data_IF_590730080448
#
_entry.id   IF_590730080448
#
_cell.length_a   1.000
_cell.length_b   1.000
_cell.length_c   1.000
_cell.angle_alpha   90.00
_cell.angle_beta   90.00
_cell.angle_gamma   90.00
#
_symmetry.space_group_name_H-M   'P 1'
#
loop_
_entity.id
_entity.type
_entity.pdbx_description
1 polymer ?
#
# COMPACT_ATOMS: atom_id res chain seq x y z
N UNK A 1 -20.29 8.15 -18.80
CA UNK A 1 -19.52 7.82 -18.18
C UNK A 1 -19.93 5.99 -17.85
N UNK A 2 -18.99 5.49 -17.81
CA UNK A 2 -19.83 3.81 -17.32
C UNK A 2 -20.17 3.48 -15.88
N UNK A 3 -20.95 3.48 -15.72
CA UNK A 3 -21.91 3.43 -14.62
C UNK A 3 -20.68 2.23 -13.83
N UNK A 4 -20.81 2.63 -12.32
CA UNK A 4 -20.13 2.44 -11.74
C UNK A 4 -18.53 1.49 -11.37
N UNK A 5 -17.83 2.61 -12.17
CA UNK A 5 -16.28 2.66 -12.38
C UNK A 5 -15.44 2.71 -11.09
N UNK A 6 -16.36 2.58 -10.16
CA UNK A 6 -15.71 2.31 -8.73
C UNK A 6 -14.53 0.86 -8.72
N UNK A 7 -13.53 0.96 -9.55
CA UNK A 7 -12.62 -0.51 -9.73
C UNK A 7 -11.32 0.30 -9.43
N UNK A 8 -11.10 -0.38 -8.06
CA UNK A 8 -9.27 0.12 -7.41
C UNK A 8 -8.51 -0.66 -8.39
N UNK A 9 -7.73 -0.31 -9.00
CA UNK A 9 -6.57 -0.95 -9.55
C UNK A 9 -5.68 -1.44 -9.27
N UNK A 10 -5.57 -2.78 -9.59
CA UNK A 10 -4.32 -3.78 -8.92
C UNK A 10 -3.14 -3.09 -8.70
N UNK A 11 -2.43 -3.02 -7.22
CA UNK A 11 -1.40 -2.76 -6.46
C UNK A 11 -0.64 -4.04 -6.00
N UNK A 12 0.73 -3.96 -6.10
CA UNK A 12 1.59 -4.75 -6.11
C UNK A 12 3.03 -4.11 -4.92
N UNK A 13 3.69 -5.30 -4.29
CA UNK A 13 4.33 -4.74 -4.09
C UNK A 13 5.84 -5.92 -3.97
N UNK A 14 6.85 -5.89 -4.46
CA UNK A 14 7.90 -7.03 -4.21
C UNK A 14 9.36 -6.80 -3.42
N UNK A 15 9.23 -7.51 -2.85
CA UNK A 15 10.45 -7.69 -1.73
C UNK A 15 11.58 -8.78 -2.19
N UNK A 16 12.52 -8.78 -1.68
CA UNK A 16 13.59 -9.18 -2.44
C UNK A 16 14.75 -9.28 -1.51
N UNK A 17 15.28 -10.43 -1.74
CA UNK A 17 15.76 -11.43 -0.38
C UNK A 17 17.40 -11.89 -1.08
N UNK A 18 18.37 -11.37 -1.03
CA UNK A 18 19.45 -12.12 -1.02
C UNK A 18 20.30 -12.44 -0.04
N UNK A 19 20.86 -13.77 -0.07
CA UNK A 19 21.88 -14.06 0.91
C UNK A 19 22.53 -15.33 0.39
N UNK A 20 23.94 -14.85 0.31
CA UNK A 20 25.16 -15.74 0.20
C UNK A 20 25.83 -15.99 1.60
N UNK A 21 26.10 -17.32 1.44
CA UNK A 21 26.74 -18.39 2.24
C UNK A 21 28.15 -18.64 1.88
N UNK A 22 28.98 -18.22 2.46
CA UNK A 22 30.77 -18.20 2.51
C UNK A 22 31.17 -19.54 3.48
N UNK A 23 31.54 -20.42 2.62
CA UNK A 23 32.57 -21.61 3.46
C UNK A 23 33.94 -21.50 3.40
N UNK A 24 34.46 -21.41 5.05
CA UNK A 24 35.96 -21.55 5.10
C UNK A 24 36.51 -22.68 5.19
N UNK A 25 37.65 -22.95 4.67
CA UNK A 25 37.93 -24.50 4.92
C UNK A 25 37.91 -24.41 6.34
N UNK A 26 37.39 -26.05 6.55
CA UNK A 26 37.08 -26.32 8.09
C UNK A 26 35.74 -26.01 8.67
N UNK A 27 35.33 -26.63 9.52
CA UNK A 27 33.58 -26.17 10.40
C UNK A 27 32.90 -24.75 10.19
N UNK A 28 33.76 -23.55 9.91
CA UNK A 28 33.02 -22.31 9.82
C UNK A 28 32.73 -22.07 8.54
N UNK A 29 31.05 -21.30 8.68
CA UNK A 29 30.56 -20.92 7.70
C UNK A 29 29.88 -19.23 8.22
N UNK A 30 30.15 -18.10 7.32
CA UNK A 30 29.73 -16.97 7.16
C UNK A 30 28.16 -17.07 6.19
N UNK A 31 27.66 -16.10 7.01
CA UNK A 31 25.96 -15.89 5.80
C UNK A 31 26.04 -14.58 6.11
N UNK A 32 25.99 -14.23 4.66
CA UNK A 32 25.74 -12.86 4.64
C UNK A 32 23.99 -12.82 4.37
N UNK A 33 23.26 -11.66 4.10
CA UNK A 33 21.82 -11.58 4.03
C UNK A 33 21.50 -10.21 3.82
N UNK A 34 21.06 -9.66 2.72
CA UNK A 34 20.15 -8.36 2.73
C UNK A 34 18.89 -8.37 1.76
N UNK A 35 17.64 -7.87 2.80
CA UNK A 35 16.55 -8.05 2.91
C UNK A 35 16.43 -6.32 2.08
N UNK A 36 15.24 -5.95 0.64
CA UNK A 36 14.76 -4.90 0.64
C UNK A 36 13.39 -5.23 0.16
N UNK A 37 12.72 -4.33 1.51
CA UNK A 37 11.27 -4.43 1.11
C UNK A 37 11.33 -3.56 -0.17
N UNK A 38 9.71 -3.35 -0.72
CA UNK A 38 9.28 -2.48 -1.83
C UNK A 38 10.68 -2.52 -2.76
N UNK A 39 11.47 -3.30 -3.30
CA UNK A 39 11.92 -3.23 -4.10
C UNK A 39 12.00 -2.22 -5.49
N UNK A 40 10.54 -2.48 -5.45
CA UNK A 40 10.12 -1.53 -7.11
C UNK A 40 9.90 -0.19 -6.74
N UNK A 41 9.69 -0.20 -5.44
CA UNK A 41 9.28 1.48 -4.78
C UNK A 41 10.81 2.13 -5.24
N UNK A 42 11.99 1.53 -4.42
CA UNK A 42 13.50 1.75 -4.45
C UNK A 42 13.41 2.34 -5.91
N UNK A 43 13.46 1.53 -7.19
CA UNK A 43 13.73 1.76 -8.51
C UNK A 43 12.31 3.17 -9.04
N UNK A 44 11.94 2.84 -9.02
CA UNK A 44 10.56 3.93 -8.96
C UNK A 44 9.62 4.43 -7.83
N UNK A 45 9.80 5.74 -7.36
CA UNK A 45 8.54 5.80 -6.14
C UNK A 45 7.43 5.88 -6.62
N UNK A 46 6.87 5.58 -8.04
CA UNK A 46 5.51 5.52 -8.26
C UNK A 46 5.25 3.81 -8.18
N UNK A 47 5.70 2.67 -8.15
CA UNK A 47 5.51 1.50 -8.17
C UNK A 47 5.75 1.32 -6.59
N UNK A 48 5.15 0.18 -6.34
CA UNK A 48 5.30 -0.22 -4.89
C UNK A 48 3.99 0.43 -3.95
N UNK A 49 3.22 1.45 -4.48
CA UNK A 49 2.12 2.56 -3.51
C UNK A 49 0.68 1.98 -3.91
N UNK A 50 -0.24 1.99 -2.68
CA UNK A 50 -1.52 1.63 -2.72
C UNK A 50 -2.22 3.17 -2.56
N UNK A 51 -3.69 3.14 -3.53
CA UNK A 51 -4.90 4.20 -3.37
C UNK A 51 -5.77 3.83 -3.00
N UNK A 52 -5.33 3.06 -1.66
CA UNK A 52 -7.01 2.03 -0.80
C UNK A 52 -7.65 3.12 -0.25
N UNK A 53 -9.35 3.14 -0.79
CA UNK A 53 -10.50 4.32 0.17
C UNK A 53 -10.80 3.56 1.58
N UNK A 54 -11.22 4.33 2.33
CA UNK A 54 -11.44 4.22 3.97
C UNK A 54 -13.03 4.03 3.47
N UNK A 55 -13.70 3.40 4.49
CA UNK A 55 -15.35 3.45 4.50
C UNK A 55 -15.94 5.23 4.34
N UNK A 56 -16.65 5.42 3.36
CA UNK A 56 -17.10 7.28 3.11
C UNK A 56 -18.81 6.64 3.27
N UNK A 57 -19.17 7.60 3.59
CA UNK A 57 -20.62 7.89 4.20
C UNK A 57 -21.40 7.93 2.84
N UNK A 58 -21.93 7.72 1.38
CA UNK A 58 -22.08 8.09 0.59
C UNK A 58 -23.61 9.43 0.31
N UNK A 59 -24.34 9.04 1.40
CA UNK A 59 -25.70 9.81 1.79
C UNK A 59 -25.54 9.97 3.04
N UNK A 60 -25.72 11.48 3.59
CA UNK A 60 -26.01 12.01 4.77
C UNK A 60 -27.74 12.51 5.12
N UNK A 61 -28.17 12.83 6.18
CA UNK A 61 -29.23 13.40 6.13
C UNK A 61 -28.73 14.24 7.15
N UNK A 62 -29.16 15.78 6.32
CA UNK A 62 -28.80 17.32 6.94
C UNK A 62 -29.92 17.46 7.45
N UNK A 63 -30.63 17.34 7.58
CA UNK A 63 -31.94 18.09 8.43
C UNK A 63 -33.89 17.25 7.87
N UNK A 64 -34.54 17.77 8.18
CA UNK A 64 -35.83 17.74 7.75
C UNK A 64 -37.00 18.75 7.43
N UNK A 65 -37.11 19.07 6.36
CA UNK A 65 -37.76 20.58 6.26
C UNK A 65 -39.50 20.18 6.42
N UNK A 66 -39.84 20.95 7.50
CA UNK A 66 -41.27 21.28 7.73
C UNK A 66 -42.14 21.65 6.71
N UNK A 67 -41.76 22.76 5.80
CA UNK A 67 -42.68 23.18 4.69
C UNK A 67 -43.30 22.39 3.82
N UNK A 68 -42.50 21.30 3.36
CA UNK A 68 -42.50 20.33 2.11
C UNK A 68 -42.40 18.64 2.89
N UNK A 69 -42.26 18.78 4.17
CA UNK A 69 -41.99 17.57 4.66
C UNK A 69 -41.32 16.83 4.18
N UNK A 70 -40.31 16.92 3.71
CA UNK A 70 -39.24 16.37 2.61
C UNK A 70 -37.82 16.16 4.04
N UNK A 71 -36.97 15.06 3.93
CA UNK A 71 -36.12 14.67 4.13
C UNK A 71 -34.90 15.55 3.39
N UNK A 72 -33.87 16.47 3.54
CA UNK A 72 -32.80 16.88 3.32
C UNK A 72 -31.49 16.11 3.30
N UNK A 73 -30.91 15.66 1.59
CA UNK A 73 -29.66 14.69 1.78
C UNK A 73 -28.65 15.36 1.65
N UNK A 74 -27.31 15.06 1.94
CA UNK A 74 -26.12 15.85 1.40
C UNK A 74 -25.80 14.25 0.92
N UNK A 75 -24.82 14.32 -0.54
CA UNK A 75 -24.61 13.18 -1.56
C UNK A 75 -22.78 13.89 -1.01
N UNK A 76 -22.10 12.91 -1.13
CA UNK A 76 -20.81 13.00 -0.92
C UNK A 76 -20.10 12.42 -2.81
N UNK A 77 -20.04 13.69 -3.26
CA UNK A 77 -19.59 13.73 -4.15
C UNK A 77 -18.22 13.48 -4.72
N UNK A 78 -16.80 13.22 -3.50
CA UNK A 78 -15.55 12.68 -3.93
C UNK A 78 -15.58 11.35 -3.44
N UNK A 79 -16.66 10.59 -3.56
CA UNK A 79 -17.01 8.90 -3.43
C UNK A 79 -16.32 8.08 -4.26
N UNK A 80 -15.13 7.59 -4.69
CA UNK A 80 -14.40 7.13 -5.73
C UNK A 80 -13.62 7.52 -6.30
N UNK A 81 -12.98 9.24 -6.18
CA UNK A 81 -12.05 9.67 -6.54
C UNK A 81 -10.99 8.99 -6.13
N UNK A 82 -9.68 9.06 -7.10
CA UNK A 82 -8.46 8.09 -6.69
C UNK A 82 -7.84 9.38 -5.91
N UNK A 83 -7.49 8.92 -4.28
CA UNK A 83 -6.56 9.73 -3.59
C UNK A 83 -5.73 10.22 -3.43
N UNK A 84 -5.58 11.75 -3.32
CA UNK A 84 -4.26 12.18 -3.54
C UNK A 84 -3.03 11.53 -2.97
N UNK A 85 -3.44 11.45 -1.76
CA UNK A 85 -2.40 10.74 -0.82
C UNK A 85 -1.90 9.35 -1.20
N UNK A 86 -0.70 8.77 -1.51
CA UNK A 86 -0.23 7.72 -1.34
C UNK A 86 0.02 7.46 -0.33
N UNK A 87 -0.69 5.33 -0.30
CA UNK A 87 -0.41 4.65 0.91
C UNK A 87 0.52 3.83 0.46
N UNK A 88 1.22 2.52 1.42
CA UNK A 88 1.86 1.72 1.29
C UNK A 88 3.74 2.43 2.16
N UNK A 89 4.13 1.42 2.02
CA UNK A 89 5.89 1.85 3.26
C UNK A 89 6.32 2.12 2.03
N UNK A 90 7.15 2.88 2.37
CA UNK A 90 9.03 3.05 1.76
C UNK A 90 9.71 1.92 1.64
N UNK A 91 10.79 2.51 0.58
CA UNK A 91 11.68 1.12 0.48
C UNK A 91 12.41 1.21 1.46
N UNK A 92 13.43 -0.62 2.37
CA UNK A 92 13.63 -0.64 3.35
C UNK A 92 14.59 -1.16 3.27
N UNK A 93 15.68 -1.37 3.23
CA UNK A 93 17.05 -2.42 3.39
C UNK A 93 17.08 -2.62 4.80
N UNK A 94 17.33 -4.02 5.02
CA UNK A 94 17.91 -4.83 6.14
C UNK A 94 19.51 -5.39 5.89
N UNK A 95 20.17 -5.32 6.50
CA UNK A 95 21.65 -6.52 6.52
C UNK A 95 21.47 -7.35 7.67
N UNK A 96 22.18 -8.52 7.06
CA UNK A 96 22.19 -9.66 8.58
C UNK A 96 23.59 -10.26 7.81
N UNK A 97 24.39 -10.57 9.36
CA UNK A 97 25.17 -11.58 8.99
C UNK A 97 24.91 -12.41 10.18
N UNK A 98 25.46 -14.12 9.69
CA UNK A 98 25.31 -14.76 10.90
C UNK A 98 26.63 -15.73 10.74
N UNK A 99 27.60 -15.69 11.65
CA UNK A 99 28.68 -16.97 11.77
C UNK A 99 28.02 -18.39 12.39
N UNK A 100 28.90 -19.40 11.88
CA UNK A 100 28.55 -20.25 12.68
C UNK A 100 29.73 -21.60 12.62
N UNK A 101 30.15 -22.67 13.72
CA UNK A 101 31.51 -23.53 13.77
C UNK A 101 30.88 -24.69 13.75
#
# INVERSE_FOLDING_TARGET
AARNGGVNPFYYTVDLRLTKDIHFLKKHNMSLSADIFNFMNMLDKNEGVSYNHGNTNLVSMTGFDQKTMNYNYNVETAAGRKLTSAGGTPWRIQFGLRYSF
#
